data_IF_515166777758
#
_entry.id   IF_515166777758
#
_cell.length_a   1.000
_cell.length_b   1.000
_cell.length_c   1.000
_cell.angle_alpha   90.00
_cell.angle_beta   90.00
_cell.angle_gamma   90.00
#
_symmetry.space_group_name_H-M   'P 1'
#
loop_
_entity.id
_entity.type
_entity.pdbx_description
1 polymer ?
#
# COMPACT_ATOMS: atom_id res chain seq x y z
N UNK A 1 7.55 1.48 5.95
CA UNK A 1 8.62 0.67 6.08
C UNK A 1 9.91 0.87 7.18
N UNK A 2 10.02 0.20 8.01
CA UNK A 2 11.03 0.57 8.90
C UNK A 2 12.38 -0.39 8.22
N UNK A 3 13.53 -0.06 8.08
CA UNK A 3 14.99 -0.27 7.74
C UNK A 3 15.69 -0.55 8.76
N UNK A 4 17.04 -1.05 8.38
CA UNK A 4 18.22 -0.76 9.05
C UNK A 4 18.98 0.26 8.32
N UNK A 5 19.62 1.16 8.98
CA UNK A 5 20.59 2.29 8.41
C UNK A 5 19.75 3.75 7.65
N UNK A 6 18.01 4.07 8.49
CA UNK A 6 17.71 4.77 8.08
C UNK A 6 18.75 6.51 8.65
N UNK A 7 18.31 7.74 7.70
CA UNK A 7 18.22 8.59 8.16
C UNK A 7 17.57 8.92 9.11
N UNK A 8 18.38 9.96 9.89
CA UNK A 8 17.66 10.48 11.60
C UNK A 8 17.49 11.80 11.84
N UNK A 9 16.85 12.47 12.50
CA UNK A 9 16.44 13.38 12.37
C UNK A 9 16.44 14.51 13.88
N UNK A 10 17.45 15.47 14.48
CA UNK A 10 17.22 16.01 15.50
C UNK A 10 17.48 15.44 16.80
N UNK A 11 17.45 15.51 17.54
CA UNK A 11 18.26 15.25 18.95
C UNK A 11 18.01 13.30 19.42
N UNK A 12 16.25 13.41 18.89
CA UNK A 12 15.71 12.24 19.46
C UNK A 12 16.17 10.98 18.57
N UNK A 13 16.67 11.67 17.42
CA UNK A 13 17.44 10.69 16.22
C UNK A 13 16.29 10.20 15.73
N UNK A 14 14.67 10.29 15.01
CA UNK A 14 14.12 10.10 14.71
C UNK A 14 14.04 9.62 13.37
N UNK A 15 13.87 8.50 13.31
CA UNK A 15 13.81 7.69 11.79
C UNK A 15 13.31 8.51 10.61
N UNK A 16 14.06 8.39 9.45
CA UNK A 16 13.35 8.66 8.61
C UNK A 16 13.40 7.86 7.41
N UNK A 17 11.70 7.54 7.32
CA UNK A 17 11.00 6.40 6.84
C UNK A 17 12.21 6.46 4.98
N UNK A 18 12.35 5.53 4.11
CA UNK A 18 13.19 5.67 2.46
C UNK A 18 11.63 5.33 2.03
N UNK A 19 10.80 4.81 2.45
CA UNK A 19 9.16 4.41 1.98
C UNK A 19 8.06 4.67 2.62
N UNK A 20 6.99 4.59 2.73
CA UNK A 20 5.99 4.40 3.20
C UNK A 20 4.54 3.76 2.58
N UNK A 21 4.03 3.17 2.97
CA UNK A 21 2.44 2.17 1.99
C UNK A 21 1.26 3.01 2.35
N UNK A 22 0.37 2.77 1.59
CA UNK A 22 -1.45 2.56 1.93
C UNK A 22 -1.89 1.67 1.34
N UNK A 23 -2.77 0.99 2.33
CA UNK A 23 -3.21 -0.25 1.82
C UNK A 23 -4.79 0.53 1.90
N UNK A 24 -5.63 -0.05 0.98
CA UNK A 24 -6.97 0.25 1.01
C UNK A 24 -7.82 -0.65 0.66
N UNK A 25 -8.57 -0.80 1.39
CA UNK A 25 -10.03 -1.86 1.11
C UNK A 25 -12.07 -1.24 1.16
N UNK A 26 -11.89 -1.39 0.31
CA UNK A 26 -13.94 -0.84 -0.17
C UNK A 26 -14.80 -1.93 -0.76
N UNK A 27 -15.73 -1.84 0.19
CA UNK A 27 -17.20 -2.25 -0.70
C UNK A 27 -17.53 -1.69 -1.45
N UNK A 28 -17.79 -2.12 -3.29
CA UNK A 28 -18.57 -1.08 -4.36
C UNK A 28 -19.28 -2.38 -4.67
N UNK A 29 -20.67 -1.80 -4.36
CA UNK A 29 -21.70 -2.41 -5.09
C UNK A 29 -21.66 -4.35 -4.74
N UNK A 30 -21.57 -4.59 -3.56
CA UNK A 30 -21.52 -5.38 -3.01
C UNK A 30 -20.19 -6.73 -3.34
N UNK A 31 -19.58 -5.97 -3.88
CA UNK A 31 -18.20 -6.62 -4.65
C UNK A 31 -16.58 -5.76 -3.48
N UNK A 32 -16.08 -6.93 -2.30
CA UNK A 32 -14.54 -5.89 -2.10
C UNK A 32 -13.82 -5.69 -3.20
N UNK A 33 -13.06 -4.06 -3.12
CA UNK A 33 -11.91 -4.37 -3.93
C UNK A 33 -10.91 -3.38 -3.23
N UNK A 34 -9.57 -4.02 -3.50
CA UNK A 34 -8.38 -3.77 -3.06
C UNK A 34 -7.30 -2.51 -3.62
N UNK A 35 -7.07 -1.82 -3.11
CA UNK A 35 -5.07 -1.25 -3.56
C UNK A 35 -4.35 -1.27 -2.74
N UNK A 36 -2.92 -1.38 -2.95
CA UNK A 36 -1.99 -1.09 -2.30
C UNK A 36 -1.15 0.08 -2.95
N UNK A 37 -0.22 1.11 -2.16
CA UNK A 37 0.69 1.68 -3.11
C UNK A 37 2.31 1.80 -1.97
N UNK A 38 3.12 1.69 -2.58
CA UNK A 38 4.09 2.40 -2.28
C UNK A 38 4.88 3.30 -2.64
N UNK A 39 5.22 4.04 -1.73
CA UNK A 39 5.99 5.44 -2.07
C UNK A 39 7.37 5.32 -1.35
N UNK A 40 8.27 6.21 -2.19
CA UNK A 40 9.43 6.43 -1.91
C UNK A 40 9.53 7.84 -1.37
N UNK A 41 10.04 8.08 -0.32
CA UNK A 41 9.77 9.24 0.79
C UNK A 41 10.65 10.46 -0.18
N UNK A 42 9.99 10.88 -1.68
CA UNK A 42 10.66 12.07 -2.14
C UNK A 42 9.21 12.80 -3.20
N UNK A 43 9.72 13.88 -3.68
CA UNK A 43 8.34 14.48 -4.46
C UNK A 43 8.76 13.26 -6.05
N UNK A 44 7.09 13.21 -6.25
CA UNK A 44 6.73 12.74 -7.29
C UNK A 44 6.23 13.62 -8.37
N UNK A 45 6.37 14.93 -8.03
CA UNK A 45 6.00 15.93 -9.60
C UNK A 45 4.52 15.93 -9.81
N UNK A 46 4.78 15.56 -11.17
CA UNK A 46 3.29 15.16 -12.05
C UNK A 46 3.02 13.54 -12.28
N UNK A 47 3.87 12.54 -11.41
CA UNK A 47 3.48 11.14 -11.65
C UNK A 47 1.76 11.09 -10.99
N UNK A 48 1.15 10.35 -11.94
CA UNK A 48 -0.50 10.10 -11.60
C UNK A 48 -0.34 9.09 -10.36
N UNK A 49 -1.41 8.89 -9.64
CA UNK A 49 -1.53 8.34 -8.54
C UNK A 49 -2.10 7.04 -8.81
N UNK A 50 -2.91 6.80 -9.56
CA UNK A 50 -3.37 5.63 -11.09
C UNK A 50 -1.98 4.90 -10.65
N UNK A 51 -1.17 5.13 -11.56
CA UNK A 51 -0.06 4.87 -12.35
C UNK A 51 0.57 3.97 -11.13
N UNK A 52 0.86 4.17 -9.55
CA UNK A 52 1.22 3.49 -8.44
C UNK A 52 0.24 2.92 -7.96
N UNK A 53 -0.43 2.09 -8.35
CA UNK A 53 -1.33 1.28 -8.15
C UNK A 53 -0.90 0.30 -7.99
N UNK A 54 -0.91 -0.73 -6.82
CA UNK A 54 -0.32 -2.33 -6.90
C UNK A 54 -1.44 -3.05 -6.36
N UNK A 55 -1.20 -4.59 -6.58
CA UNK A 55 -2.16 -5.61 -5.58
C UNK A 55 -1.40 -5.79 -4.24
N UNK A 56 -2.51 -5.88 -3.25
CA UNK A 56 -2.22 -6.00 -2.24
C UNK A 56 -0.74 -6.98 -1.47
N UNK A 57 -1.35 -8.12 -2.63
CA UNK A 57 -0.30 -9.10 -2.22
C UNK A 57 1.14 -8.39 -2.95
N UNK A 58 1.09 -7.51 -3.48
CA UNK A 58 2.73 -7.08 -3.83
C UNK A 58 2.87 -6.14 -2.93
N UNK A 59 2.35 -5.30 -2.01
CA UNK A 59 2.72 -4.57 -0.96
C UNK A 59 2.99 -5.64 0.48
N UNK A 60 2.07 -6.71 0.80
CA UNK A 60 2.55 -7.63 1.49
C UNK A 60 3.82 -8.03 1.44
N UNK A 61 4.17 -8.93 0.37
CA UNK A 61 5.35 -9.23 -0.18
C UNK A 61 6.81 -8.22 0.09
N UNK A 62 6.08 -7.26 0.13
CA UNK A 62 7.76 -5.63 0.02
C UNK A 62 7.57 -5.77 1.49
N UNK A 63 6.24 -5.52 2.54
CA UNK A 63 6.59 -5.02 3.80
C UNK A 63 6.23 -6.48 4.92
N UNK A 64 5.79 -7.13 4.25
CA UNK A 64 5.86 -8.89 5.42
C UNK A 64 4.69 -8.51 6.44
N UNK A 65 3.44 -7.25 5.93
CA UNK A 65 2.38 -7.72 6.88
C UNK A 65 1.43 -8.85 6.14
N UNK A 66 0.08 -9.16 6.53
CA UNK A 66 -0.77 -9.29 5.61
C UNK A 66 -2.17 -8.36 6.10
N UNK A 67 -2.28 -8.01 5.57
CA UNK A 67 -3.47 -7.15 5.59
C UNK A 67 -4.71 -7.56 5.68
N UNK A 68 -5.70 -7.03 6.44
CA UNK A 68 -6.89 -7.73 6.02
C UNK A 68 -7.40 -8.98 6.75
N UNK A 69 -6.01 -9.62 7.31
CA UNK A 69 -6.17 -10.73 7.66
C UNK A 69 -7.28 -11.57 8.49
N UNK A 70 -7.99 -10.78 8.80
CA UNK A 70 -9.49 -10.89 10.11
C UNK A 70 -10.51 -11.59 8.58
N UNK A 71 -10.41 -11.17 7.70
CA UNK A 71 -11.57 -11.26 6.41
C UNK A 71 -11.17 -12.91 6.06
N UNK A 72 -12.69 -13.65 5.36
CA UNK A 72 -12.25 -15.12 4.75
C UNK A 72 -11.22 -14.82 3.67
N UNK A 73 -10.45 -16.41 3.63
CA UNK A 73 -9.51 -16.40 2.63
C UNK A 73 -10.59 -16.40 1.33
N UNK A 74 -11.17 -16.95 1.25
CA UNK A 74 -11.53 -16.55 -0.18
C UNK A 74 -12.33 -15.35 -1.07
N UNK A 75 -12.19 -14.18 0.30
CA UNK A 75 -12.63 -12.93 -0.23
C UNK A 75 -11.35 -12.14 -0.43
N UNK A 76 -10.03 -12.74 0.40
CA UNK A 76 -9.05 -11.98 0.59
C UNK A 76 -8.16 -12.16 -0.59
N UNK A 77 -8.32 -13.62 -1.34
CA UNK A 77 -7.23 -14.40 -2.24
C UNK A 77 -7.66 -13.68 -3.84
N UNK A 78 -9.06 -12.75 -3.81
CA UNK A 78 -9.72 -12.58 -4.59
C UNK A 78 -9.43 -11.09 -4.69
N UNK A 79 -9.34 -10.35 -3.33
CA UNK A 79 -9.22 -8.70 -3.56
C UNK A 79 -7.36 -8.39 -3.65
N UNK A 80 -7.22 -9.36 -3.05
CA UNK A 80 -5.72 -8.90 -2.73
C UNK A 80 -4.35 -8.89 -4.18
N UNK A 81 -5.26 -10.07 -4.87
CA UNK A 81 -4.23 -10.40 -5.87
C UNK A 81 -4.35 -9.55 -7.18
N UNK A 82 -5.38 -8.23 -7.26
CA UNK A 82 -5.79 -7.77 -8.54
C UNK A 82 -6.11 -6.33 -8.04
N UNK A 83 -5.98 -5.24 -8.80
CA UNK A 83 -6.26 -4.32 -9.00
C UNK A 83 -7.56 -3.76 -10.07
N UNK A 84 -8.50 -2.89 -9.56
CA UNK A 84 -9.26 -2.88 -10.75
C UNK A 84 -9.34 -0.89 -10.52
N UNK A 85 -8.49 -0.03 -11.85
CA UNK A 85 -8.35 0.92 -11.66
C UNK A 85 -9.51 1.87 -12.60
N UNK A 86 -10.98 1.26 -12.23
CA UNK A 86 -11.98 1.98 -12.39
C UNK A 86 -12.95 1.51 -11.44
N UNK A 87 -12.36 1.33 -10.31
CA UNK A 87 -13.18 1.55 -8.93
C UNK A 87 -12.79 2.25 -8.10
N UNK A 88 -11.45 3.24 -8.55
CA UNK A 88 -10.98 4.22 -7.49
C UNK A 88 -11.18 5.63 -8.57
N UNK A 89 -11.42 7.05 -7.63
CA UNK A 89 -11.64 8.26 -8.49
C UNK A 89 -9.91 8.53 -8.15
N UNK A 90 -9.82 9.65 -8.97
CA UNK A 90 -8.47 10.38 -8.72
C UNK A 90 -8.48 12.02 -9.05
#
# INVERSE_FOLDING_TARGET
VIEAGMKRLGKNRVGIPRRFYKVLCMNINGKVEGVGFIFENRDYGKTSLKSMMLPIDEVEREVGIDFFHSMPEEVQAVMESRVDPSCWSF
#
